data_IF_245476667029
#
_entry.id   IF_245476667029
#
_cell.length_a   1.000
_cell.length_b   1.000
_cell.length_c   1.000
_cell.angle_alpha   90.00
_cell.angle_beta   90.00
_cell.angle_gamma   90.00
#
_symmetry.space_group_name_H-M   'P 1'
#
loop_
_entity.id
_entity.type
_entity.pdbx_description
1 polymer ?
#
# COMPACT_ATOMS: atom_id res chain seq x y z
N UNK A 1 -13.72 -20.01 -11.73
CA UNK A 1 -12.80 -19.86 -10.76
C UNK A 1 -13.17 -18.29 -10.78
N UNK A 2 -12.49 -18.56 -9.76
CA UNK A 2 -12.98 -17.03 -8.77
C UNK A 2 -11.62 -16.13 -8.99
N UNK A 3 -12.06 -15.01 -9.44
CA UNK A 3 -10.81 -13.65 -9.56
C UNK A 3 -10.71 -13.05 -8.56
N UNK A 4 -9.47 -12.38 -8.24
CA UNK A 4 -9.51 -11.07 -7.37
C UNK A 4 -9.29 -11.85 -6.07
N UNK A 5 -8.94 -12.73 -5.61
CA UNK A 5 -9.16 -13.56 -4.45
C UNK A 5 -7.94 -12.72 -3.50
N UNK A 6 -6.87 -12.08 -3.57
CA UNK A 6 -6.26 -11.55 -2.61
C UNK A 6 -5.56 -10.27 -3.55
N UNK A 7 -6.11 -9.23 -3.22
CA UNK A 7 -5.91 -8.07 -3.14
C UNK A 7 -4.89 -7.48 -2.51
N UNK A 8 -4.12 -6.54 -3.31
CA UNK A 8 -2.84 -5.51 -2.47
C UNK A 8 -3.45 -4.26 -3.09
N UNK A 9 -3.60 -3.84 -1.56
CA UNK A 9 -3.53 -2.51 -1.21
C UNK A 9 -2.52 -1.08 -1.34
N UNK A 10 -2.10 -0.91 -2.24
CA UNK A 10 -0.61 0.24 -1.21
C UNK A 10 -1.15 1.06 -1.03
N UNK A 11 -0.66 1.67 0.09
CA UNK A 11 -1.10 3.05 1.59
C UNK A 11 -0.53 3.99 1.00
N UNK A 12 -1.41 4.96 0.76
CA UNK A 12 -0.70 6.53 0.68
C UNK A 12 -0.42 7.03 2.11
N UNK A 13 0.72 7.29 2.43
CA UNK A 13 1.14 7.59 3.85
C UNK A 13 1.16 9.25 3.77
N UNK A 14 0.71 9.84 2.64
CA UNK A 14 0.78 11.12 3.40
C UNK A 14 -0.81 11.58 3.31
N UNK A 15 -2.17 10.72 3.27
CA UNK A 15 -3.34 11.32 3.64
C UNK A 15 -4.45 10.40 4.39
N UNK A 16 -5.22 10.43 5.46
CA UNK A 16 -5.92 9.77 6.31
C UNK A 16 -6.50 9.26 5.24
N UNK A 17 -7.59 9.50 4.22
CA UNK A 17 -8.39 9.25 3.62
C UNK A 17 -7.55 8.21 2.55
N UNK A 18 -7.82 6.95 2.24
CA UNK A 18 -7.10 5.90 1.49
C UNK A 18 -8.39 5.47 0.87
N UNK A 19 -8.58 5.81 -0.86
CA UNK A 19 -9.60 5.80 -1.79
C UNK A 19 -9.47 4.15 -2.24
N UNK A 20 -8.73 3.44 -2.50
CA UNK A 20 -7.95 2.30 -2.94
C UNK A 20 -7.95 1.26 -1.91
N UNK A 21 -7.78 1.70 -0.54
CA UNK A 21 -8.06 0.58 0.53
C UNK A 21 -10.12 0.38 0.35
N UNK A 22 -11.02 2.16 0.35
CA UNK A 22 -12.29 2.07 -0.11
C UNK A 22 -12.58 0.96 -0.78
N UNK A 23 -11.98 1.32 -2.15
CA UNK A 23 -12.49 0.45 -3.47
C UNK A 23 -12.03 -1.02 -3.21
N UNK A 24 -11.12 -1.51 -2.34
CA UNK A 24 -10.58 -3.14 -2.10
C UNK A 24 -12.20 -3.64 -1.53
N UNK A 25 -12.19 -2.79 -0.32
CA UNK A 25 -13.32 -3.36 0.44
C UNK A 25 -14.81 -3.14 -0.23
N UNK A 26 -15.40 -2.29 -0.92
CA UNK A 26 -16.02 -2.46 -1.61
C UNK A 26 -16.13 -4.02 -2.78
N UNK A 27 -15.05 -4.43 -3.32
CA UNK A 27 -14.76 -6.06 -4.05
C UNK A 27 -15.20 -6.69 -3.44
N UNK A 28 -14.47 -6.71 -1.92
CA UNK A 28 -14.79 -7.80 -1.04
C UNK A 28 -16.16 -8.06 -0.83
N UNK A 29 -16.55 -7.24 -0.23
CA UNK A 29 -18.14 -7.22 -0.04
C UNK A 29 -18.95 -7.51 -0.96
N UNK A 30 -18.62 -7.81 -2.40
CA UNK A 30 -18.95 -8.02 -3.57
C UNK A 30 -19.05 -9.56 -4.27
N UNK A 31 -17.75 -9.92 -4.11
CA UNK A 31 -16.65 -11.18 -4.62
C UNK A 31 -15.82 -11.59 -3.83
N UNK A 32 -15.84 -11.15 -2.53
CA UNK A 32 -14.98 -11.59 -1.58
C UNK A 32 -13.66 -11.38 -1.63
N UNK A 33 -12.91 -12.16 -1.03
CA UNK A 33 -10.98 -12.16 -1.50
C UNK A 33 -10.68 -11.50 -0.24
N UNK A 34 -9.85 -11.60 -0.38
CA UNK A 34 -8.60 -11.25 1.02
C UNK A 34 -7.98 -9.68 0.60
N UNK A 35 -7.48 -8.98 1.54
CA UNK A 35 -7.12 -7.51 1.74
C UNK A 35 -5.85 -7.38 2.32
N UNK A 36 -5.08 -7.38 1.67
CA UNK A 36 -3.31 -6.96 2.35
C UNK A 36 -3.36 -5.21 2.11
N UNK A 37 -3.39 -4.03 2.99
CA UNK A 37 -2.52 -2.97 3.18
C UNK A 37 -1.32 -3.17 3.29
N UNK A 38 -0.81 -2.29 1.93
CA UNK A 38 0.79 -2.88 2.16
C UNK A 38 1.60 -0.84 2.15
N UNK A 39 2.49 -0.69 2.70
CA UNK A 39 3.50 0.55 2.64
C UNK A 39 4.76 0.01 2.50
N UNK A 40 5.75 0.29 1.72
CA UNK A 40 6.86 0.20 1.86
C UNK A 40 7.71 1.94 2.25
N UNK A 41 8.53 1.70 3.52
CA UNK A 41 8.84 2.70 3.49
C UNK A 41 10.10 3.27 3.70
N UNK A 42 10.77 4.20 3.08
CA UNK A 42 12.51 4.25 3.81
C UNK A 42 12.98 6.01 4.07
N UNK A 43 13.62 5.99 4.81
CA UNK A 43 13.98 7.24 5.67
C UNK A 43 15.72 7.17 5.28
N UNK A 44 16.06 7.72 4.28
CA UNK A 44 17.73 7.77 3.72
C UNK A 44 18.25 8.78 4.84
N UNK A 45 18.09 9.36 5.38
CA UNK A 45 18.69 10.02 7.38
C UNK A 45 18.98 9.10 7.88
N UNK A 46 18.54 8.31 7.98
CA UNK A 46 18.48 6.84 9.50
C UNK A 46 19.48 6.10 8.74
N UNK A 47 19.78 5.84 7.20
CA UNK A 47 20.59 4.70 6.76
C UNK A 47 21.70 5.72 6.71
N UNK A 48 22.05 7.14 6.69
CA UNK A 48 23.11 7.83 6.40
C UNK A 48 23.85 8.19 7.99
N UNK A 49 23.24 8.25 9.12
CA UNK A 49 23.11 8.46 10.54
C UNK A 49 24.76 7.50 10.71
N UNK A 50 25.97 8.40 10.98
CA UNK A 50 26.82 7.69 11.58
C UNK A 50 27.02 7.79 13.31
N UNK A 51 25.80 8.29 13.77
CA UNK A 51 25.84 8.42 15.25
C UNK A 51 24.84 7.28 16.04
N UNK A 52 24.67 6.38 15.26
CA UNK A 52 23.68 5.59 15.58
C UNK A 52 24.53 4.22 14.99
N UNK A 53 24.62 2.71 16.01
CA UNK A 53 25.02 1.50 15.99
C UNK A 53 24.50 0.82 15.15
N UNK A 54 24.37 -0.21 14.47
CA UNK A 54 23.94 -1.13 13.47
C UNK A 54 22.31 -1.75 14.28
N UNK A 55 22.65 -2.14 15.57
CA UNK A 55 21.60 -2.23 16.55
C UNK A 55 20.91 -1.78 16.07
N UNK A 56 21.29 -0.37 16.85
CA UNK A 56 20.06 0.76 17.41
C UNK A 56 19.54 1.34 16.04
N UNK A 57 19.99 1.45 14.61
CA UNK A 57 19.29 1.46 13.66
C UNK A 57 18.46 0.69 12.98
N UNK A 58 18.70 -0.59 13.14
CA UNK A 58 17.68 -2.11 12.93
C UNK A 58 16.56 -1.83 14.08
N UNK A 59 17.12 -0.96 15.57
CA UNK A 59 15.67 -0.81 16.17
C UNK A 59 15.22 0.15 15.66
N UNK A 60 15.12 1.73 14.93
CA UNK A 60 14.64 2.43 15.27
C UNK A 60 13.77 2.08 13.67
N UNK A 61 14.56 1.57 12.38
CA UNK A 61 13.78 1.01 11.55
C UNK A 61 12.38 0.63 12.37
N UNK A 62 12.26 -0.72 13.16
CA UNK A 62 11.53 -1.31 13.69
C UNK A 62 10.01 -0.28 14.73
N UNK A 63 10.48 0.53 15.34
CA UNK A 63 9.57 1.25 15.89
C UNK A 63 9.61 2.19 14.79
N UNK A 64 9.81 2.53 13.43
CA UNK A 64 9.02 3.10 12.60
C UNK A 64 7.98 2.44 11.68
N UNK A 65 8.35 1.34 11.24
CA UNK A 65 7.42 0.36 10.98
C UNK A 65 6.31 -0.34 11.92
N UNK A 66 6.15 -0.05 13.09
CA UNK A 66 5.57 -0.52 14.43
C UNK A 66 5.00 0.72 14.35
N UNK A 67 5.02 1.59 14.26
CA UNK A 67 3.83 3.14 14.22
C UNK A 67 3.20 2.89 12.85
N UNK A 68 3.69 3.24 11.70
CA UNK A 68 3.23 3.29 10.32
C UNK A 68 1.79 1.76 10.58
N UNK A 69 1.99 1.04 10.67
CA UNK A 69 1.58 -0.42 11.03
C UNK A 69 0.40 -0.17 11.82
N UNK A 70 0.87 0.97 12.95
CA UNK A 70 -0.27 1.07 14.19
C UNK A 70 -1.04 1.98 12.97
N UNK A 71 -0.88 3.47 12.68
CA UNK A 71 -1.41 4.02 11.77
C UNK A 71 -2.48 3.54 10.95
N UNK A 72 -1.47 2.64 9.95
CA UNK A 72 -3.06 1.62 9.17
C UNK A 72 -3.83 1.14 9.39
N UNK A 73 -3.27 0.16 10.74
CA UNK A 73 -4.53 0.06 11.37
C UNK A 73 -5.98 0.72 11.80
N UNK A 74 -5.67 1.93 12.22
CA UNK A 74 -6.50 2.82 12.86
C UNK A 74 -7.08 3.61 11.96
N UNK A 75 -7.28 3.70 10.00
CA UNK A 75 -7.08 4.08 9.17
C UNK A 75 -8.09 3.05 8.70
N UNK A 76 -7.96 1.71 9.15
CA UNK A 76 -8.89 0.38 8.63
C UNK A 76 -9.51 0.20 9.46
N UNK A 77 -9.60 0.74 10.58
CA UNK A 77 -10.71 -0.25 12.07
C UNK A 77 -12.08 -0.10 11.81
N UNK A 78 -12.62 0.72 11.48
CA UNK A 78 -14.13 0.79 10.68
C UNK A 78 -14.45 -0.69 9.88
N UNK A 79 -13.58 -1.22 8.72
CA UNK A 79 -13.82 -2.34 7.96
C UNK A 79 -13.19 -3.35 9.17
N UNK A 80 -12.39 -2.84 9.91
CA UNK A 80 -11.42 -4.48 10.63
C UNK A 80 -12.63 -4.81 12.18
N UNK A 81 -13.34 -4.23 12.29
CA UNK A 81 -14.36 -3.71 12.96
C UNK A 81 -15.44 -4.49 12.52
N UNK A 82 -15.81 -4.16 11.49
CA UNK A 82 -16.93 -5.00 10.66
C UNK A 82 -17.15 -6.62 10.11
N UNK A 83 -15.56 -7.29 10.27
CA UNK A 83 -15.28 -8.61 10.41
C UNK A 83 -14.69 -8.17 8.67
N UNK A 84 -13.85 -7.31 7.94
CA UNK A 84 -13.63 -7.24 6.84
C UNK A 84 -11.81 -7.79 7.07
N UNK A 85 -11.86 -8.47 6.36
CA UNK A 85 -10.19 -9.51 6.51
C UNK A 85 -9.11 -8.78 5.79
N UNK A 86 -8.47 -8.07 6.57
CA UNK A 86 -7.03 -6.90 5.89
C UNK A 86 -6.48 -7.01 7.21
N UNK A 87 -5.37 -7.60 5.97
CA UNK A 87 -3.81 -8.02 6.30
C UNK A 87 -2.72 -6.31 6.37
N UNK A 88 -2.52 -5.96 7.70
CA UNK A 88 -1.33 -4.97 7.50
C UNK A 88 0.22 -5.42 7.04
N UNK A 89 0.90 -4.84 6.12
CA UNK A 89 2.60 -4.92 6.08
C UNK A 89 3.03 -3.78 5.68
N UNK A 90 3.78 -3.45 6.32
CA UNK A 90 4.72 -2.08 6.52
C UNK A 90 6.47 -2.71 6.27
N UNK A 91 6.87 -2.08 5.18
CA UNK A 91 8.74 -3.50 5.13
C UNK A 91 9.48 -1.56 5.04
N UNK A 92 10.67 -2.29 5.41
CA UNK A 92 11.77 -1.09 5.08
C UNK A 92 12.41 -1.28 3.55
N UNK A 93 12.13 -0.46 2.62
CA UNK A 93 12.67 -0.62 1.45
C UNK A 93 12.70 0.51 0.41
N UNK A 94 13.78 0.56 0.03
CA UNK A 94 13.89 2.05 -0.87
C UNK A 94 13.89 2.34 -2.02
N UNK A 95 12.99 0.83 -2.82
CA UNK A 95 12.71 1.08 -3.67
C UNK A 95 11.36 0.69 -3.87
N UNK A 96 10.43 1.38 -3.39
CA UNK A 96 8.66 1.32 -3.65
C UNK A 96 8.47 0.48 -4.62
N UNK A 97 8.44 0.47 -5.69
CA UNK A 97 7.78 -0.82 -7.29
C UNK A 97 8.28 -1.68 -7.14
N UNK A 98 9.66 -1.63 -6.68
CA UNK A 98 10.29 -3.50 -6.66
C UNK A 98 9.76 -4.08 -4.88
N UNK A 99 9.66 -2.78 -4.13
CA UNK A 99 8.35 -4.14 -2.97
C UNK A 99 7.64 -4.41 -3.17
N UNK A 100 6.56 -3.66 -3.61
CA UNK A 100 5.64 -3.96 -4.57
C UNK A 100 4.84 -5.14 -5.11
N UNK A 101 6.62 -5.17 -6.20
CA UNK A 101 6.15 -6.14 -7.08
C UNK A 101 6.76 -7.79 -6.13
N UNK A 102 7.59 -7.92 -5.30
CA UNK A 102 8.25 -8.84 -4.96
C UNK A 102 6.95 -9.31 -4.07
N UNK A 103 5.83 -8.65 -2.87
CA UNK A 103 5.06 -9.07 -2.36
C UNK A 103 4.25 -9.73 -3.69
N UNK A 104 3.56 -8.82 -4.62
CA UNK A 104 3.06 -9.19 -5.53
C UNK A 104 3.34 -11.14 -5.65
N UNK A 105 4.32 -11.03 -6.51
CA UNK A 105 5.08 -12.45 -6.50
C UNK A 105 4.92 -13.44 -5.48
N UNK A 106 5.24 -13.09 -4.32
CA UNK A 106 5.13 -14.45 -3.51
C UNK A 106 4.61 -14.05 -2.67
N UNK A 107 3.22 -13.74 -2.10
CA UNK A 107 2.24 -13.87 -1.62
C UNK A 107 1.15 -14.16 -2.79
N UNK A 108 1.35 -14.19 -4.17
CA UNK A 108 0.29 -14.43 -5.03
C UNK A 108 -0.85 -13.57 -5.58
N UNK A 109 -0.66 -12.41 -5.22
CA UNK A 109 -2.19 -11.31 -5.00
C UNK A 109 -2.29 -11.57 -7.01
N UNK A 110 -3.37 -11.66 -7.05
CA UNK A 110 -3.99 -11.63 -8.43
C UNK A 110 -4.85 -9.47 -8.65
N UNK A 111 -5.10 -9.02 -7.90
CA UNK A 111 -4.88 -7.45 -7.87
C UNK A 111 -4.24 -6.54 -7.35
N UNK A 112 -3.53 -5.48 -7.92
CA UNK A 112 -3.01 -4.26 -7.12
C UNK A 112 -4.23 -3.17 -7.52
N UNK A 113 -4.21 -2.53 -5.77
CA UNK A 113 -5.11 -1.59 -6.42
C UNK A 113 -3.85 -0.14 -5.59
N UNK A 114 -3.97 0.91 -6.08
CA UNK A 114 -3.15 2.37 -5.55
C UNK A 114 -3.95 3.38 -6.02
N UNK A 115 -3.74 4.26 -4.97
CA UNK A 115 -4.20 5.76 -5.28
C UNK A 115 -3.85 6.24 -6.68
N UNK A 116 -4.55 7.08 -7.94
CA UNK A 116 -3.95 7.72 -8.07
C UNK A 116 -4.15 8.89 -8.22
N UNK A 117 -2.72 9.99 -7.80
CA UNK A 117 -2.92 10.97 -7.86
C UNK A 117 -3.72 12.47 -9.10
N UNK A 118 -4.50 12.97 -8.66
CA UNK A 118 -5.39 14.42 -8.91
C UNK A 118 -4.12 15.71 -9.13
N UNK A 119 -4.49 16.48 -10.10
CA UNK A 119 -3.97 17.93 -9.84
C UNK A 119 -5.28 18.47 -9.85
N UNK A 120 -5.14 19.29 -8.68
CA UNK A 120 -6.58 19.94 -8.30
C UNK A 120 -7.05 20.29 -9.43
N UNK A 121 -6.66 21.32 -10.16
CA UNK A 121 -6.83 22.52 -11.13
C UNK A 121 -6.94 21.62 -12.56
N UNK A 122 -6.57 20.41 -12.86
CA UNK A 122 -6.87 20.17 -14.33
C UNK A 122 -8.24 18.59 -14.02
N UNK A 123 -8.12 17.93 -13.19
CA UNK A 123 -8.58 17.12 -12.81
C UNK A 123 -8.07 15.69 -13.58
N UNK A 124 -6.31 16.04 -13.98
CA UNK A 124 -5.87 15.19 -14.89
C UNK A 124 -5.14 14.03 -13.04
N UNK A 125 -4.92 12.88 -14.22
CA UNK A 125 -4.22 11.85 -13.12
C UNK A 125 -2.82 11.94 -13.60
N UNK A 126 -1.99 12.33 -12.39
CA UNK A 126 -0.51 12.56 -12.80
C UNK A 126 0.06 11.27 -12.33
N UNK A 127 0.59 10.45 -13.08
CA UNK A 127 1.53 9.13 -12.91
C UNK A 127 2.52 9.39 -12.28
N UNK A 128 2.96 8.84 -10.74
CA UNK A 128 4.45 8.72 -10.53
C UNK A 128 5.46 8.16 -10.93
N UNK A 129 6.83 7.87 -10.92
CA UNK A 129 7.57 7.37 -11.52
C UNK A 129 7.47 5.51 -11.27
N UNK A 130 6.61 5.65 -9.85
CA UNK A 130 6.17 4.52 -9.25
C UNK A 130 5.28 3.73 -9.57
N UNK A 131 4.22 4.27 -10.01
CA UNK A 131 3.13 4.37 -10.87
C UNK A 131 3.18 3.15 -12.35
N UNK A 132 4.43 4.12 -12.93
CA UNK A 132 5.08 3.57 -14.55
C UNK A 132 5.25 2.53 -14.62
N UNK A 133 6.27 2.00 -13.11
CA UNK A 133 7.00 0.99 -13.35
C UNK A 133 6.02 -0.11 -12.91
N UNK A 134 4.76 0.01 -12.41
CA UNK A 134 3.62 -0.87 -11.58
C UNK A 134 3.08 -1.25 -12.66
N UNK A 135 2.67 -0.38 -13.73
CA UNK A 135 1.65 -0.42 -14.60
C UNK A 135 2.33 -1.17 -15.84
N UNK A 136 3.80 -1.15 -16.17
CA UNK A 136 4.71 -2.02 -17.20
C UNK A 136 4.85 -3.01 -16.57
N UNK A 137 5.29 -3.47 -15.40
CA UNK A 137 6.23 -4.53 -14.83
C UNK A 137 5.20 -5.51 -13.60
N UNK A 138 4.24 -5.04 -13.13
CA UNK A 138 3.56 -5.71 -11.96
C UNK A 138 2.57 -7.26 -12.96
N UNK A 139 2.78 -8.68 -12.41
CA UNK A 139 2.61 -9.44 -13.63
C UNK A 139 0.85 -9.86 -12.89
N UNK A 140 0.59 -8.93 -12.06
CA UNK A 140 -1.45 -8.64 -11.91
C UNK A 140 -1.92 -7.65 -12.47
N UNK A 141 -3.22 -7.81 -12.57
CA UNK A 141 -4.21 -6.21 -13.36
C UNK A 141 -3.44 -5.18 -11.81
N UNK A 142 -3.71 -4.32 -12.55
CA UNK A 142 -3.04 -2.78 -11.51
C UNK A 142 -4.66 -2.09 -11.53
N UNK A 143 -5.49 -1.65 -10.62
CA UNK A 143 -6.14 -0.53 -10.73
C UNK A 143 -5.58 0.73 -9.81
N UNK A 144 -5.40 1.71 -10.75
CA UNK A 144 -5.55 3.08 -10.57
C UNK A 144 -7.01 3.78 -10.13
N UNK A 145 -7.27 3.76 -8.91
CA UNK A 145 -7.68 4.27 -8.27
C UNK A 145 -8.35 5.71 -7.78
N UNK A 146 -8.97 6.57 -8.50
CA UNK A 146 -9.18 7.41 -8.38
C UNK A 146 -10.38 8.11 -7.25
N UNK A 147 -9.85 9.59 -6.74
CA UNK A 147 -10.37 10.01 -6.04
C UNK A 147 -11.86 10.47 -6.22
N UNK A 148 -13.12 9.27 -6.73
CA UNK A 148 -14.31 9.58 -6.67
C UNK A 148 -15.08 9.79 -5.59
N UNK A 149 -16.18 10.45 -5.47
CA UNK A 149 -17.38 10.62 -4.57
C UNK A 149 -18.32 9.90 -5.44
N UNK A 150 -18.31 8.50 -5.07
CA UNK A 150 -19.56 7.42 -6.08
C UNK A 150 -19.73 6.45 -5.04
#
# INVERSE_FOLDING_TARGET
MAKYQSMLVVIDPNQDDQPALRRAVYLHQRIGGRIKAFLPIYDFSYEMTTLLSPDERTAMRQGVIAQRTAWIREQAKFYLESGVPIDVKVVWHNRPFEAIIQEVVSEKHDLLLKMAHQHDKLEAVIFTPTDWHLLRKCPCPVWMVKDQPW
#
